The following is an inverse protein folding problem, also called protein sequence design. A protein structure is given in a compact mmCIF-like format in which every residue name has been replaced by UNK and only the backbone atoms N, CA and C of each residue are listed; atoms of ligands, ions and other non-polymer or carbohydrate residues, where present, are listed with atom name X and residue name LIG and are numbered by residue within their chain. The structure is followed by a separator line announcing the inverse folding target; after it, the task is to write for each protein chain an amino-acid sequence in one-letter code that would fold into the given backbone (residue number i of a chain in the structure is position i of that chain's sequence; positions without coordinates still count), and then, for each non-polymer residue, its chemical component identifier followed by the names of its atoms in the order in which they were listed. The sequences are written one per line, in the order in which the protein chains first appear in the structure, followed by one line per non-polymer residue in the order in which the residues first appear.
data_IF_608634843774
#
_entry.id   IF_608634843774
#
_cell.length_a   1.000
_cell.length_b   1.000
_cell.length_c   1.000
_cell.angle_alpha   90.00
_cell.angle_beta   90.00
_cell.angle_gamma   90.00
#
_symmetry.space_group_name_H-M   'P 1'
#
loop_
_entity.id
_entity.type
_entity.pdbx_description
1 polymer ?
#
# COMPACT_ATOMS: atom_id res chain seq x y z
N UNK A 1 -0.49 -18.60 4.78
CA UNK A 1 0.39 -17.63 4.36
C UNK A 1 1.24 -17.89 3.31
N UNK A 2 1.35 -17.17 1.92
CA UNK A 2 2.02 -16.99 1.09
C UNK A 2 2.64 -16.29 0.66
N UNK A 3 2.65 -14.75 1.54
CA UNK A 3 3.91 -13.79 1.67
C UNK A 3 5.05 -14.48 2.37
N UNK A 4 6.20 -14.52 2.29
CA UNK A 4 7.02 -14.84 3.42
C UNK A 4 7.66 -14.02 4.33
N UNK A 5 8.22 -14.19 5.41
CA UNK A 5 8.60 -13.54 6.75
C UNK A 5 9.58 -12.87 5.88
N UNK A 6 9.90 -11.71 6.28
CA UNK A 6 10.95 -11.00 5.83
C UNK A 6 12.15 -11.07 7.64
N UNK A 7 13.48 -11.23 7.34
CA UNK A 7 14.25 -10.56 8.21
C UNK A 7 14.19 -9.02 9.23
N UNK A 8 13.73 -9.04 9.83
CA UNK A 8 13.41 -8.08 10.96
C UNK A 8 14.97 -6.89 10.94
N UNK A 9 15.11 -5.75 10.32
CA UNK A 9 15.99 -4.46 10.40
C UNK A 9 15.70 -3.35 11.39
N UNK A 10 16.59 -2.84 12.01
CA UNK A 10 16.43 -1.21 12.92
C UNK A 10 15.76 -0.63 12.00
N UNK A 11 14.33 -0.66 11.22
CA UNK A 11 13.58 0.55 10.60
C UNK A 11 12.39 -0.01 11.02
N UNK A 12 11.36 0.91 10.63
CA UNK A 12 10.18 1.18 11.04
C UNK A 12 9.09 0.55 9.59
N UNK A 13 9.81 -0.05 8.79
CA UNK A 13 8.98 -0.32 7.76
C UNK A 13 9.39 -1.68 7.15
N UNK A 14 8.72 -2.77 6.33
CA UNK A 14 9.35 -3.92 6.08
C UNK A 14 8.42 -4.11 4.45
N UNK A 15 8.95 -4.24 3.09
CA UNK A 15 8.75 -4.12 2.19
C UNK A 15 8.85 -5.87 1.47
N UNK A 16 7.45 -5.76 0.60
CA UNK A 16 7.32 -7.55 -0.38
C UNK A 16 7.01 -6.69 -1.76
N UNK A 17 7.40 -7.74 -2.47
CA UNK A 17 7.48 -7.47 -3.59
C UNK A 17 6.35 -7.65 -4.67
N UNK A 18 5.68 -6.98 -5.69
CA UNK A 18 3.85 -7.41 -6.11
C UNK A 18 4.80 -7.55 -7.71
N UNK A 19 6.13 -7.59 -7.69
CA UNK A 19 6.87 -8.04 -8.96
C UNK A 19 6.28 -7.22 -9.77
N UNK A 20 6.78 -5.91 -9.96
CA UNK A 20 6.78 -5.38 -11.11
C UNK A 20 7.85 -3.96 -10.01
N UNK A 21 9.09 -3.71 -11.35
CA UNK A 21 9.63 -2.49 -10.44
C UNK A 21 9.09 -1.32 -10.20
N UNK A 22 9.96 -0.42 -9.10
CA UNK A 22 9.56 0.96 -8.45
C UNK A 22 7.81 1.08 -7.98
N UNK A 23 7.79 0.16 -7.94
CA UNK A 23 6.86 -0.25 -7.29
C UNK A 23 7.04 -2.07 -5.52
N UNK A 24 6.38 -1.66 -4.79
CA UNK A 24 6.13 -2.68 -3.51
C UNK A 24 5.24 -2.62 -2.25
N UNK A 25 4.85 -3.29 -1.96
CA UNK A 25 3.75 -3.41 -0.79
C UNK A 25 5.05 -3.05 0.35
N UNK A 26 4.06 -2.47 1.70
CA UNK A 26 4.66 -2.17 2.75
C UNK A 26 4.33 -2.48 4.26
N UNK A 27 4.57 -3.11 4.99
CA UNK A 27 4.16 -3.15 6.11
C UNK A 27 5.07 -1.89 7.25
N UNK A 28 4.40 -1.11 7.40
CA UNK A 28 4.80 -0.04 8.16
C UNK A 28 4.69 -0.30 9.86
N UNK A 29 5.22 0.38 10.57
CA UNK A 29 5.20 0.58 12.41
C UNK A 29 5.29 1.95 12.38
N UNK A 30 4.25 2.81 12.99
CA UNK A 30 4.26 3.93 13.56
C UNK A 30 4.34 4.14 15.41
N UNK A 31 5.33 4.39 15.98
CA UNK A 31 5.31 4.16 17.34
C UNK A 31 5.22 5.65 18.11
N UNK A 32 4.87 6.95 17.13
CA UNK A 32 4.57 8.08 17.68
C UNK A 32 3.12 7.90 17.35
N UNK A 33 2.32 7.66 16.52
CA UNK A 33 0.88 8.05 15.95
C UNK A 33 0.11 6.26 16.51
N UNK A 34 0.75 5.68 16.95
CA UNK A 34 0.50 4.48 17.93
C UNK A 34 -0.33 4.13 16.92
N UNK A 35 0.02 3.09 15.53
CA UNK A 35 -0.53 2.74 14.44
C UNK A 35 0.46 1.93 13.61
N UNK A 36 0.10 1.07 13.30
CA UNK A 36 0.44 0.38 12.13
C UNK A 36 -0.60 0.00 11.11
N UNK A 37 0.53 -0.43 9.71
CA UNK A 37 0.01 -0.11 8.69
C UNK A 37 0.31 -0.99 7.34
N UNK A 38 -0.27 -1.05 6.44
CA UNK A 38 -0.05 -1.75 5.01
C UNK A 38 -0.19 -0.77 3.90
N UNK A 39 0.61 -0.55 2.96
CA UNK A 39 0.72 0.34 1.72
C UNK A 39 1.56 -0.77 0.56
N UNK A 40 0.68 0.01 -0.45
CA UNK A 40 1.42 -0.03 -2.13
C UNK A 40 1.77 1.16 -2.14
N UNK A 41 3.55 1.07 -2.34
CA UNK A 41 4.30 2.41 -2.44
C UNK A 41 4.49 2.00 -4.09
N UNK A 42 4.15 3.24 -4.45
CA UNK A 42 4.66 3.99 -6.09
C UNK A 42 5.70 4.57 -5.92
N UNK A 43 7.38 4.81 -6.10
CA UNK A 43 8.04 5.19 -6.05
C UNK A 43 8.83 5.38 -7.93
N UNK A 44 8.25 5.02 -9.02
CA UNK A 44 8.54 5.12 -10.21
C UNK A 44 8.14 6.47 -10.57
N UNK A 45 8.70 7.22 -11.99
CA UNK A 45 8.79 7.94 -12.23
C UNK A 45 7.63 8.13 -13.10
N UNK A 46 7.23 7.52 -13.15
CA UNK A 46 5.52 7.18 -13.60
C UNK A 46 4.56 7.14 -12.55
N UNK A 47 4.69 7.23 -11.35
CA UNK A 47 3.75 7.18 -9.88
C UNK A 47 2.67 8.20 -9.50
N UNK A 48 2.33 8.84 -10.68
CA UNK A 48 1.27 9.47 -10.54
C UNK A 48 0.20 9.06 -11.77
N UNK A 49 0.59 8.76 -12.90
CA UNK A 49 0.07 7.76 -13.78
C UNK A 49 -0.66 6.84 -13.14
N UNK A 50 0.37 5.84 -12.68
CA UNK A 50 -0.07 4.21 -12.31
C UNK A 50 -1.60 4.91 -11.01
N UNK A 51 -1.09 5.85 -10.24
CA UNK A 51 -1.61 6.50 -9.06
C UNK A 51 -3.28 6.64 -9.54
N UNK A 52 -3.50 7.48 -10.45
CA UNK A 52 -4.78 7.64 -11.33
C UNK A 52 -5.27 6.83 -11.94
N UNK A 53 -4.59 5.87 -12.78
CA UNK A 53 -4.94 4.26 -13.24
C UNK A 53 -5.98 3.58 -12.14
N UNK A 54 -4.87 3.06 -11.33
CA UNK A 54 -5.19 2.30 -9.87
C UNK A 54 -6.31 2.85 -9.30
N UNK A 55 -6.73 4.37 -9.54
CA UNK A 55 -7.52 5.37 -8.67
C UNK A 55 -9.43 5.03 -9.08
N UNK A 56 -8.88 4.69 -10.43
CA UNK A 56 -10.26 4.24 -11.34
C UNK A 56 -11.11 3.01 -10.79
N UNK A 57 -9.95 2.16 -10.12
CA UNK A 57 -10.90 0.87 -9.74
C UNK A 57 -10.72 0.98 -7.86
N UNK A 58 -11.02 1.82 -7.87
CA UNK A 58 -10.63 2.35 -6.37
C UNK A 58 -11.50 1.63 -5.44
N UNK A 59 -13.28 1.34 -5.25
CA UNK A 59 -14.13 0.87 -5.21
C UNK A 59 -13.89 -0.57 -5.42
N UNK A 60 -13.56 -1.15 -6.60
CA UNK A 60 -13.43 -2.57 -6.45
C UNK A 60 -12.20 -2.79 -5.36
N UNK A 61 -11.22 -2.01 -5.98
CA UNK A 61 -9.82 -2.83 -4.85
C UNK A 61 -10.39 -2.32 -3.35
N UNK A 62 -10.61 -1.55 -2.60
CA UNK A 62 -11.72 -1.25 -1.61
C UNK A 62 -12.36 -2.50 -0.94
N UNK A 63 -12.98 -2.64 -1.77
CA UNK A 63 -14.23 -4.23 -1.81
C UNK A 63 -13.25 -5.52 -1.63
N UNK A 64 -12.55 -5.61 -2.46
CA UNK A 64 -11.34 -6.86 -2.33
C UNK A 64 -10.51 -6.83 -1.11
N UNK A 65 -10.12 -5.65 -0.77
CA UNK A 65 -9.54 -5.69 0.25
C UNK A 65 -10.37 -5.37 1.92
N UNK A 66 -11.68 -5.46 1.69
CA UNK A 66 -12.54 -5.23 2.90
C UNK A 66 -12.14 -4.11 3.39
N UNK A 67 -11.57 -2.95 3.29
CA UNK A 67 -11.55 -1.89 3.94
C UNK A 67 -11.01 -0.54 3.29
N UNK A 68 -11.43 0.57 3.63
CA UNK A 68 -11.26 1.91 2.80
C UNK A 68 -9.88 1.97 3.57
N UNK A 69 -9.59 2.53 2.09
CA UNK A 69 -7.99 3.08 1.78
C UNK A 69 -7.60 4.22 1.83
N UNK A 70 -6.77 5.00 2.23
CA UNK A 70 -5.98 6.08 2.03
C UNK A 70 -5.13 6.40 1.01
N UNK A 71 -5.91 7.01 -0.08
CA UNK A 71 -4.70 7.55 -1.29
C UNK A 71 -4.40 8.41 -1.08
N UNK A 72 -3.01 8.78 -1.31
CA UNK A 72 -2.17 9.48 -1.11
C UNK A 72 -0.85 9.85 -2.35
N UNK A 73 -0.90 10.97 -2.59
CA UNK A 73 -0.02 11.34 -3.72
C UNK A 73 1.04 11.99 -2.19
N UNK A 74 2.49 11.84 -2.40
CA UNK A 74 3.16 12.62 -1.98
C UNK A 74 4.11 13.54 -3.01
N UNK A 75 3.69 15.09 -3.07
CA UNK A 75 4.14 15.86 -3.66
C UNK A 75 5.61 16.35 -3.78
N UNK A 76 5.87 16.12 -2.19
CA UNK A 76 7.29 16.20 -1.71
C UNK A 76 8.65 14.85 -2.23
N UNK A 77 8.30 13.83 -3.07
CA UNK A 77 8.40 12.68 -3.23
C UNK A 77 8.89 12.11 -4.54
N UNK A 78 8.35 12.72 -5.62
CA UNK A 78 7.53 12.33 -6.80
C UNK A 78 6.84 10.80 -6.66
N UNK A 79 6.56 10.33 -5.77
CA UNK A 79 5.51 9.38 -5.30
C UNK A 79 4.59 9.55 -4.61
N UNK A 80 3.79 8.29 -4.56
CA UNK A 80 2.41 8.25 -4.16
C UNK A 80 2.12 6.94 -3.70
N UNK A 81 1.05 6.38 -2.37
CA UNK A 81 0.88 5.92 -1.70
C UNK A 81 -0.68 5.07 -1.30
N UNK A 82 -0.91 4.61 -1.70
CA UNK A 82 -2.49 3.63 -1.18
C UNK A 82 -2.55 3.40 0.54
N UNK A 83 -2.67 3.28 1.62
CA UNK A 83 -2.22 2.84 2.68
C UNK A 83 -3.57 2.60 3.44
N UNK A 84 -3.66 1.35 4.34
CA UNK A 84 -4.53 1.11 5.36
C UNK A 84 -4.01 1.00 6.65
N UNK A 85 -4.80 1.94 8.12
CA UNK A 85 -3.79 1.82 9.32
C UNK A 85 -4.69 1.32 10.29
N UNK A 86 -4.16 0.35 11.01
CA UNK A 86 -4.65 -0.20 12.30
C UNK A 86 -4.80 0.98 13.14
N UNK A 87 -5.91 1.79 13.81
CA UNK A 87 -5.34 2.93 14.38
C UNK A 87 -5.49 2.34 16.19
N UNK A 88 -5.34 3.18 16.99
CA UNK A 88 -5.08 2.87 18.56
C UNK A 88 -4.36 1.70 18.97
N UNK A 89 -2.93 1.34 18.56
CA UNK A 89 -2.28 0.32 18.64
C UNK A 89 -0.79 0.89 19.36
N UNK A 90 -0.77 -0.26 20.23
CA UNK A 90 0.69 0.40 20.08
C UNK A 90 2.07 -0.65 19.49
N UNK A 91 2.63 -0.70 18.57
CA UNK A 91 3.85 -1.52 17.96
C UNK A 91 4.54 -2.33 18.84
N UNK A 92 5.00 -1.31 20.08
CA UNK A 92 6.13 -2.02 21.50
C UNK A 92 4.98 -3.02 22.34
N UNK A 93 4.25 -2.95 22.10
CA UNK A 93 3.21 -3.37 23.73
C UNK A 93 3.64 -5.05 23.27
N UNK A 94 4.14 -5.87 23.44
CA UNK A 94 4.04 -7.41 23.16
C UNK A 94 3.30 -8.25 23.43
N UNK A 95 2.07 -7.94 24.00
CA UNK A 95 1.01 -8.44 24.56
C UNK A 95 0.09 -8.21 23.33
N UNK A 96 0.21 -7.55 22.59
CA UNK A 96 -0.88 -7.11 21.58
C UNK A 96 0.03 -7.45 19.84
N UNK A 97 1.38 -8.32 20.19
CA UNK A 97 1.91 -8.70 18.96
C UNK A 97 1.27 -10.11 18.42
N UNK A 98 1.04 -10.97 18.89
CA UNK A 98 0.34 -12.19 17.77
C UNK A 98 -0.98 -11.45 17.33
N UNK A 99 -1.86 -10.58 18.17
CA UNK A 99 -3.71 -9.96 17.04
C UNK A 99 -2.56 -8.85 15.93
N UNK A 100 -1.48 -7.79 16.11
CA UNK A 100 -0.81 -7.00 15.41
C UNK A 100 -0.09 -7.78 14.03
N UNK A 101 0.46 -8.79 13.91
CA UNK A 101 1.16 -9.90 12.95
C UNK A 101 -0.14 -10.26 12.51
N UNK A 102 -0.80 -11.03 12.90
CA UNK A 102 -2.34 -11.61 12.60
C UNK A 102 -3.03 -10.57 11.17
N UNK A 103 -3.42 -9.26 11.99
CA UNK A 103 -3.81 -8.09 11.21
C UNK A 103 -2.84 -7.88 9.64
N UNK A 104 -1.43 -7.25 10.74
CA UNK A 104 -0.41 -7.11 8.94
C UNK A 104 -0.51 -8.25 8.07
N UNK A 105 -0.38 -9.28 8.31
CA UNK A 105 -0.78 -10.81 7.18
C UNK A 105 -1.57 -10.73 6.60
N UNK A 106 -2.49 -10.38 7.25
CA UNK A 106 -4.56 -10.80 6.40
C UNK A 106 -4.28 -9.56 5.42
N UNK A 107 -4.02 -8.10 5.98
CA UNK A 107 -4.14 -6.81 4.97
C UNK A 107 -2.84 -7.26 3.85
N UNK A 108 -1.68 -7.46 4.22
CA UNK A 108 -0.51 -8.00 2.96
C UNK A 108 -1.22 -8.83 2.14
N UNK A 109 -1.77 -9.89 2.57
CA UNK A 109 -2.28 -10.78 1.55
C UNK A 109 -3.32 -10.61 0.76
N UNK A 110 -4.64 -9.42 1.37
CA UNK A 110 -5.48 -8.59 0.92
C UNK A 110 -5.17 -7.72 -0.25
N UNK A 111 -3.84 -6.81 0.18
CA UNK A 111 -3.12 -6.22 -0.75
C UNK A 111 -2.64 -6.95 -2.18
N UNK A 112 -1.69 -8.06 -1.62
CA UNK A 112 -1.30 -8.55 -2.85
C UNK A 112 -2.36 -9.05 -3.72
N UNK A 113 -3.55 -9.65 -3.24
CA UNK A 113 -4.39 -10.38 -4.62
C UNK A 113 -4.88 -9.07 -4.99
N UNK A 114 -5.31 -8.08 -4.65
CA UNK A 114 -5.97 -6.69 -4.85
C UNK A 114 -5.28 -6.01 -5.80
N UNK A 115 -3.93 -5.99 -5.55
CA UNK A 115 -2.78 -4.87 -6.73
C UNK A 115 -2.21 -6.24 -7.53
N UNK A 116 -2.31 -7.04 -6.76
CA UNK A 116 -1.09 -7.92 -8.23
C UNK A 116 -1.71 -8.29 -9.90
N UNK A 117 -2.61 -8.59 -9.75
CA UNK A 117 -3.13 -8.31 -11.45
C UNK A 117 -3.26 -7.47 -11.61
N UNK A 118 -3.62 -5.97 -11.09
CA UNK A 118 -3.72 -4.59 -11.64
C UNK A 118 -2.34 -4.03 -12.20
N UNK A 119 -1.37 -4.12 -11.01
CA UNK A 119 -0.06 -3.64 -10.94
C UNK A 119 0.87 -4.03 -12.27
N UNK A 120 0.17 -5.57 -12.72
CA UNK A 120 0.68 -5.95 -13.91
C UNK A 120 0.06 -5.70 -14.94
N UNK A 121 -1.07 -5.05 -15.28
CA UNK A 121 -1.57 -4.36 -16.65
C UNK A 121 -1.73 -3.40 -16.61
N UNK A 122 -0.80 -2.12 -15.48
CA UNK A 122 -1.04 -1.29 -15.80
C UNK A 122 0.53 -0.33 -16.99
N UNK A 123 -0.20 -0.08 -17.28
CA UNK A 123 0.83 0.61 -18.67
C UNK A 123 0.40 2.73 -18.42
N UNK A 124 1.66 3.29 -19.00
CA UNK A 124 1.95 4.45 -18.29
C UNK A 124 1.18 5.69 -19.72
N UNK A 125 1.28 4.83 -20.58
CA UNK A 125 0.61 5.68 -22.07
C UNK A 125 -0.52 5.29 -21.72
N UNK A 126 -1.78 4.84 -21.14
CA UNK A 126 -2.89 4.37 -21.07
C UNK A 126 -3.25 5.80 -19.87
N UNK A 127 -2.41 6.42 -19.45
CA UNK A 127 -2.75 8.10 -18.76
C UNK A 127 -2.94 8.90 -19.41
N UNK A 128 -3.48 9.77 -19.91
CA UNK A 128 -3.57 11.13 -20.26
C UNK A 128 -4.16 12.09 -18.90
N UNK A 129 -2.92 13.28 -18.90
CA UNK A 129 -3.71 14.59 -17.79
C UNK A 129 -4.56 15.15 -18.46
N UNK A 130 -4.84 15.29 -19.66
CA UNK A 130 -5.48 16.80 -19.98
C UNK A 130 -6.72 16.20 -20.52
N UNK A 131 -7.30 15.47 -19.65
CA UNK A 131 -9.24 15.34 -19.38
C UNK A 131 -9.60 15.84 -17.55
N UNK A 132 -8.46 16.24 -16.76
CA UNK A 132 -8.96 16.94 -15.63
C UNK A 132 -9.30 18.07 -15.54
N UNK A 133 -8.98 19.37 -16.03
CA UNK A 133 -9.25 20.62 -16.79
C UNK A 133 -10.63 20.80 -16.92
N UNK A 134 -11.72 20.32 -17.24
CA UNK A 134 -12.98 20.62 -17.11
C UNK A 134 -13.88 19.85 -16.14
N UNK A 135 -14.24 20.15 -15.18
CA UNK A 135 -15.51 20.21 -14.17
C UNK A 135 -15.48 21.51 -13.36
#
# INVERSE_FOLDING_TARGET
PFLRARKPRPQHWTTYSIGRSGMHLGAVLNTREKRIGVELYLGDENATAFFNLLSLEKAAIEQEIGAQLNWKELPTKRACRIITYLENVDPLDRIQWPRLCTWMQDQLEAYYKAFKPRVAALDADNYSPEEEDEV
#
